data_IF_249289209452
#
_entry.id   IF_249289209452
#
_cell.length_a   1.000
_cell.length_b   1.000
_cell.length_c   1.000
_cell.angle_alpha   90.00
_cell.angle_beta   90.00
_cell.angle_gamma   90.00
#
_symmetry.space_group_name_H-M   'P 1'
#
loop_
_entity.id
_entity.type
_entity.pdbx_description
1 polymer ?
#
# COMPACT_ATOMS: atom_id res chain seq x y z
N UNK A 1 -14.89 10.29 24.38
CA UNK A 1 -14.83 9.69 22.99
C UNK A 1 -13.51 9.07 22.96
N UNK A 2 -13.49 8.23 21.92
CA UNK A 2 -12.67 7.39 21.57
C UNK A 2 -11.34 6.52 21.94
N UNK A 3 -11.51 5.71 22.79
CA UNK A 3 -10.77 4.32 23.21
C UNK A 3 -10.82 3.29 22.37
N UNK A 4 -12.20 3.36 22.09
CA UNK A 4 -12.20 1.85 21.21
C UNK A 4 -12.16 2.03 19.30
N UNK A 5 -11.75 3.18 18.75
CA UNK A 5 -11.00 3.19 17.62
C UNK A 5 -9.20 2.74 17.51
N UNK A 6 -9.00 2.84 18.40
CA UNK A 6 -7.73 3.19 18.23
C UNK A 6 -6.81 1.28 18.50
N UNK A 7 -7.76 0.26 19.02
CA UNK A 7 -7.61 -0.76 19.37
C UNK A 7 -7.83 -1.40 17.59
N UNK A 8 -8.67 -0.92 16.99
CA UNK A 8 -8.76 -1.40 15.77
C UNK A 8 -7.86 -0.94 14.58
N UNK A 9 -7.39 0.39 14.90
CA UNK A 9 -6.17 0.74 13.95
C UNK A 9 -5.04 -0.66 14.56
N UNK A 10 -4.49 -0.27 15.74
CA UNK A 10 -3.16 -1.30 16.26
C UNK A 10 -3.40 -2.62 15.50
N UNK A 11 -4.23 -2.98 15.75
CA UNK A 11 -4.84 -4.64 15.02
C UNK A 11 -4.77 -4.65 13.87
N UNK A 12 -5.45 -3.43 12.96
CA UNK A 12 -5.20 -3.90 11.77
C UNK A 12 -3.72 -3.34 11.35
N UNK A 13 -3.24 -2.83 11.51
CA UNK A 13 -1.77 -2.41 11.63
C UNK A 13 -1.12 -3.89 12.06
N UNK A 14 -1.35 -4.64 13.17
CA UNK A 14 -0.44 -6.06 13.19
C UNK A 14 -0.50 -6.78 12.21
N UNK A 15 -2.14 -7.52 11.82
CA UNK A 15 -2.31 -7.97 10.34
C UNK A 15 -1.63 -7.73 9.45
N UNK A 16 -1.51 -6.44 8.69
CA UNK A 16 -0.63 -6.32 7.61
C UNK A 16 0.92 -6.29 8.15
N UNK A 17 1.36 -5.81 9.23
CA UNK A 17 2.69 -6.18 9.46
C UNK A 17 3.08 -7.99 9.32
N UNK A 18 2.22 -8.75 10.07
CA UNK A 18 2.37 -10.24 9.75
C UNK A 18 2.53 -10.40 8.38
N UNK A 19 1.23 -9.86 7.29
CA UNK A 19 1.36 -10.38 6.28
C UNK A 19 2.78 -9.74 5.25
N UNK A 20 3.42 -8.78 5.36
CA UNK A 20 4.56 -7.77 4.86
C UNK A 20 5.48 -9.13 5.69
N UNK A 21 5.91 -9.46 6.74
CA UNK A 21 6.86 -10.70 7.10
C UNK A 21 6.62 -11.51 6.51
N UNK A 22 5.73 -12.42 6.47
CA UNK A 22 5.18 -13.24 5.19
C UNK A 22 6.16 -13.33 4.12
N UNK A 23 5.28 -12.26 3.54
CA UNK A 23 5.84 -11.88 2.01
C UNK A 23 7.42 -11.72 1.84
N UNK A 24 7.92 -11.34 3.16
CA UNK A 24 9.74 -11.23 3.00
C UNK A 24 10.12 -12.69 3.08
N UNK A 25 9.21 -13.73 3.49
CA UNK A 25 9.84 -14.83 3.38
C UNK A 25 10.42 -15.15 4.97
N UNK A 26 9.57 -14.45 6.25
CA UNK A 26 10.55 -14.09 7.17
C UNK A 26 9.04 -14.82 8.29
N UNK A 27 9.12 -15.43 9.68
CA UNK A 27 8.84 -15.70 10.69
C UNK A 27 8.00 -14.49 11.09
N UNK A 28 6.56 -14.16 11.38
CA UNK A 28 6.21 -12.88 12.16
C UNK A 28 5.95 -13.33 13.64
N UNK A 29 7.65 -13.57 14.02
CA UNK A 29 8.40 -13.41 15.53
C UNK A 29 8.78 -12.49 16.16
N UNK A 30 8.65 -11.64 17.22
CA UNK A 30 8.83 -10.45 17.88
C UNK A 30 10.56 -10.54 18.41
N UNK A 31 11.26 -11.72 18.44
CA UNK A 31 12.60 -11.76 18.34
C UNK A 31 13.11 -11.58 17.09
N UNK A 32 12.39 -11.84 15.87
CA UNK A 32 13.31 -11.92 14.40
C UNK A 32 12.91 -10.46 13.98
N UNK A 33 11.86 -9.87 14.71
CA UNK A 33 10.98 -8.39 14.21
C UNK A 33 12.58 -7.13 14.71
N UNK A 34 12.37 -7.99 15.55
CA UNK A 34 13.53 -7.04 17.20
C UNK A 34 14.67 -7.02 16.46
N UNK A 35 15.96 -7.93 16.10
CA UNK A 35 16.97 -8.28 15.67
C UNK A 35 16.98 -7.29 14.19
N UNK A 36 16.04 -7.84 13.48
CA UNK A 36 16.44 -7.16 11.95
C UNK A 36 15.91 -5.83 11.93
N UNK A 37 14.88 -5.46 12.59
CA UNK A 37 14.81 -3.77 13.07
C UNK A 37 16.01 -3.14 13.40
N UNK A 38 16.59 -3.28 14.71
CA UNK A 38 17.79 -2.95 15.34
C UNK A 38 18.75 -2.52 14.48
N UNK A 39 19.44 -4.23 13.38
CA UNK A 39 20.27 -3.62 12.77
C UNK A 39 20.14 -2.20 11.79
N UNK A 40 18.86 -2.42 11.43
CA UNK A 40 18.82 -1.09 10.42
C UNK A 40 18.86 0.31 11.44
N UNK A 41 18.30 0.41 12.70
CA UNK A 41 18.14 1.50 13.44
C UNK A 41 19.35 1.98 14.14
N UNK A 42 19.67 3.30 13.99
CA UNK A 42 20.83 3.68 14.39
C UNK A 42 20.90 4.84 15.20
N UNK A 43 19.41 4.62 16.28
CA UNK A 43 18.25 5.13 17.29
C UNK A 43 18.37 4.41 18.40
N UNK A 44 17.67 4.71 19.13
CA UNK A 44 17.73 3.76 20.65
C UNK A 44 16.77 2.84 20.38
N UNK A 45 17.67 1.51 20.36
CA UNK A 45 16.62 0.21 19.84
C UNK A 45 15.44 -0.29 20.77
N UNK A 46 14.81 -1.09 19.97
CA UNK A 46 13.38 -1.25 19.93
C UNK A 46 13.80 -2.70 21.19
N UNK A 47 12.89 -2.90 21.82
CA UNK A 47 12.78 -3.95 22.76
C UNK A 47 12.13 -4.80 21.88
N UNK A 48 12.17 -6.01 22.24
CA UNK A 48 11.06 -7.41 22.27
C UNK A 48 10.07 -7.13 22.88
N UNK A 49 9.79 -6.98 23.76
CA UNK A 49 8.17 -6.53 24.42
C UNK A 49 7.71 -5.39 23.48
N UNK A 50 8.06 -4.38 22.99
CA UNK A 50 7.76 -3.25 21.76
C UNK A 50 6.95 -3.86 20.72
N UNK A 51 7.82 -4.96 19.67
CA UNK A 51 7.88 -5.41 18.77
C UNK A 51 6.80 -6.72 19.00
N UNK A 52 6.67 -7.21 19.69
CA UNK A 52 5.51 -7.59 20.54
C UNK A 52 4.29 -7.40 20.69
N UNK A 53 4.26 -5.95 21.24
CA UNK A 53 3.16 -5.29 21.24
C UNK A 53 2.38 -4.79 19.52
N UNK A 54 3.60 -4.56 18.89
CA UNK A 54 2.81 -4.51 17.09
C UNK A 54 2.62 -5.25 16.81
N UNK A 55 3.13 -6.67 17.30
CA UNK A 55 2.44 -7.91 16.44
C UNK A 55 0.84 -8.50 17.08
N UNK A 56 0.75 -7.97 18.36
CA UNK A 56 -0.43 -7.99 18.62
C UNK A 56 -1.49 -6.88 18.74
N UNK A 57 -0.96 -6.11 18.07
CA UNK A 57 -1.85 -4.99 17.99
C UNK A 57 -2.17 -3.97 18.89
N UNK A 58 -0.88 -4.52 19.71
CA UNK A 58 -1.86 -3.47 21.35
C UNK A 58 -0.84 -2.00 21.68
N UNK A 59 -0.18 -1.64 20.12
CA UNK A 59 0.45 -0.60 20.15
C UNK A 59 1.06 -0.39 18.74
N UNK A 60 1.12 0.67 18.32
CA UNK A 60 1.62 1.43 17.33
C UNK A 60 2.67 1.81 17.34
N UNK A 61 4.13 2.16 16.63
CA UNK A 61 5.47 1.88 16.33
C UNK A 61 5.45 3.63 16.30
N UNK A 62 6.03 4.85 16.59
CA UNK A 62 6.36 5.70 16.19
C UNK A 62 6.56 6.18 14.50
N UNK A 63 6.14 7.00 14.48
CA UNK A 63 6.14 7.33 12.59
C UNK A 63 8.08 7.47 11.99
N UNK A 64 8.68 7.74 12.60
CA UNK A 64 10.36 7.06 12.16
C UNK A 64 10.51 5.41 12.07
N UNK A 65 9.86 4.88 13.02
CA UNK A 65 10.19 3.51 13.13
C UNK A 65 8.86 2.83 12.27
N UNK A 66 7.82 3.27 12.39
CA UNK A 66 7.13 3.06 10.93
C UNK A 66 7.85 3.11 9.33
N UNK A 67 8.48 4.25 9.44
CA UNK A 67 9.31 4.39 7.97
C UNK A 67 10.68 3.50 7.52
N UNK A 68 11.09 2.68 8.60
CA UNK A 68 12.25 2.16 8.72
C UNK A 68 11.63 0.46 8.95
N UNK A 69 10.45 0.21 9.16
CA UNK A 69 9.98 -0.99 8.79
C UNK A 69 8.81 -0.93 7.13
N UNK A 70 8.54 -0.14 7.04
CA UNK A 70 8.05 0.21 5.52
C UNK A 70 9.04 -0.11 4.39
N UNK A 71 10.40 0.65 4.70
CA UNK A 71 11.67 0.21 4.27
C UNK A 71 12.21 -1.26 3.98
N UNK A 72 11.83 -1.42 5.40
CA UNK A 72 12.72 -3.14 5.14
C UNK A 72 12.12 -4.62 4.54
N UNK A 73 10.28 -3.83 4.44
CA UNK A 73 9.92 -4.72 4.45
C UNK A 73 8.99 -4.54 2.78
N UNK A 74 9.79 -3.28 2.54
CA UNK A 74 9.32 -2.87 0.93
C UNK A 74 8.02 -2.78 0.34
N UNK A 75 7.39 -2.04 1.70
CA UNK A 75 5.92 -1.72 1.43
C UNK A 75 6.01 0.00 1.71
N UNK A 76 4.67 0.19 1.71
CA UNK A 76 3.98 1.86 1.82
C UNK A 76 3.79 2.08 3.39
N UNK A 77 4.38 3.27 3.72
CA UNK A 77 4.12 3.64 5.29
C UNK A 77 2.42 3.41 5.45
N UNK A 78 2.25 4.35 4.34
CA UNK A 78 0.43 4.30 4.40
C UNK A 78 -0.07 3.76 4.43
N UNK A 79 0.10 2.29 3.55
CA UNK A 79 -0.48 0.59 3.78
C UNK A 79 -0.02 0.71 4.90
N UNK A 80 1.23 0.07 5.84
CA UNK A 80 0.88 -0.26 6.81
C UNK A 80 0.40 0.22 7.64
N UNK A 81 -0.03 1.79 7.70
CA UNK A 81 -0.54 2.21 8.57
C UNK A 81 -2.08 1.96 8.56
N UNK A 82 -2.40 2.57 7.63
CA UNK A 82 -3.93 2.91 7.35
C UNK A 82 -4.72 1.52 6.46
N UNK A 83 -3.55 0.76 6.05
CA UNK A 83 -4.00 -0.28 4.64
C UNK A 83 -4.65 0.50 3.51
N UNK A 84 -4.62 2.22 3.25
CA UNK A 84 -4.77 2.23 1.91
C UNK A 84 -3.44 2.48 1.18
N UNK A 85 -3.18 1.54 0.18
CA UNK A 85 -1.86 1.36 -0.64
C UNK A 85 -1.66 2.72 -1.16
N UNK A 86 -1.16 3.25 -1.10
CA UNK A 86 -0.64 4.49 -2.08
C UNK A 86 -0.38 3.68 -3.28
N UNK A 87 -1.15 3.26 -4.36
CA UNK A 87 -1.15 3.13 -5.75
C UNK A 87 0.10 2.43 -6.41
N UNK A 88 0.00 0.76 -5.95
CA UNK A 88 1.30 -0.03 -6.42
C UNK A 88 1.61 -1.50 -6.18
N UNK A 89 1.82 -1.06 -4.37
CA UNK A 89 2.44 -2.18 -3.88
C UNK A 89 1.58 -3.17 -3.04
N UNK A 90 0.75 -3.39 -3.75
CA UNK A 90 -0.13 -5.32 -2.76
C UNK A 90 0.65 -6.32 -3.36
N UNK A 91 1.44 -6.48 -2.10
CA UNK A 91 2.00 -7.84 -2.31
C UNK A 91 1.19 -8.96 -2.86
N UNK A 92 1.47 -9.57 -3.88
CA UNK A 92 0.96 -10.67 -4.84
C UNK A 92 1.17 -11.68 -3.30
N UNK A 93 -0.31 -12.22 -2.91
CA UNK A 93 -0.46 -13.20 -2.24
C UNK A 93 -1.34 -14.15 -3.11
N UNK A 94 -0.25 -15.12 -3.41
CA UNK A 94 -0.42 -15.94 -3.94
C UNK A 94 -0.85 -17.68 -3.45
N UNK A 95 -1.89 -17.40 -3.21
CA UNK A 95 -2.55 -18.97 -2.52
C UNK A 95 -2.97 -19.64 -4.00
N UNK A 96 -2.34 -20.83 -3.96
CA UNK A 96 -2.48 -21.96 -4.67
C UNK A 96 -3.64 -22.83 -4.16
N UNK A 97 -4.71 -22.26 -4.89
CA UNK A 97 -6.43 -23.56 -4.33
C UNK A 97 -6.82 -23.58 -3.14
N UNK A 98 -8.11 -22.25 -3.57
CA UNK A 98 -9.50 -22.84 -2.95
C UNK A 98 -10.63 -21.55 -3.92
N UNK A 99 -11.38 -22.07 -4.43
CA UNK A 99 -12.38 -21.74 -5.03
C UNK A 99 -12.89 -20.54 -4.55
N UNK A 100 -13.36 -19.78 -5.62
CA UNK A 100 -13.64 -18.72 -5.67
C UNK A 100 -15.38 -19.03 -5.41
N UNK A 101 -16.41 -17.82 -4.81
CA UNK A 101 -17.43 -17.51 -5.42
C UNK A 101 -17.23 -16.25 -5.99
N UNK A 102 -17.67 -15.89 -7.13
CA UNK A 102 -17.99 -14.27 -7.73
C UNK A 102 -19.14 -13.64 -7.13
N UNK A 103 -18.61 -12.82 -6.81
CA UNK A 103 -19.25 -11.91 -6.71
C UNK A 103 -19.11 -10.28 -5.78
N UNK A 104 -18.43 -9.25 -6.89
CA UNK A 104 -18.00 -7.96 -7.38
C UNK A 104 -17.52 -7.87 -8.02
N UNK A 105 -18.54 -7.91 -9.19
CA UNK A 105 -17.53 -8.03 -11.07
C UNK A 105 -18.02 -6.73 -11.66
N UNK A 106 -17.98 -5.47 -11.63
CA UNK A 106 -17.70 -4.25 -12.55
C UNK A 106 -16.97 -2.96 -11.89
N UNK A 107 -16.59 -2.70 -10.60
CA UNK A 107 -16.09 -1.79 -10.46
C UNK A 107 -14.26 -1.59 -10.46
N UNK A 108 -14.33 -3.35 -9.86
CA UNK A 108 -13.18 -3.66 -9.60
C UNK A 108 -12.22 -4.13 -11.04
N UNK A 109 -12.65 -3.80 -12.27
CA UNK A 109 -12.11 -4.05 -13.63
C UNK A 109 -11.56 -2.92 -14.33
N UNK A 110 -12.13 -1.58 -14.42
CA UNK A 110 -11.79 -0.67 -14.01
C UNK A 110 -10.94 0.24 -13.26
N UNK A 111 -10.52 0.04 -12.01
CA UNK A 111 -9.80 0.33 -11.38
C UNK A 111 -8.65 -0.62 -11.72
N UNK A 112 -8.36 -1.73 -11.89
CA UNK A 112 -7.17 -2.33 -12.05
C UNK A 112 -6.89 -2.08 -13.67
N UNK A 113 -7.94 -1.73 -14.59
CA UNK A 113 -6.90 -0.97 -15.52
C UNK A 113 -6.21 0.13 -15.35
N UNK A 114 -7.01 1.17 -14.29
CA UNK A 114 -6.28 2.33 -14.58
C UNK A 114 -4.93 2.12 -13.79
N UNK A 115 -5.17 1.41 -12.99
CA UNK A 115 -3.61 0.88 -11.79
C UNK A 115 -2.49 0.68 -12.96
N UNK A 116 -2.93 -0.45 -13.65
CA UNK A 116 -2.16 -0.94 -14.96
C UNK A 116 -1.48 0.44 -15.42
N UNK A 117 -2.61 1.05 -16.07
CA UNK A 117 -2.19 2.38 -16.86
C UNK A 117 -0.53 3.00 -15.99
N UNK A 118 -1.29 3.38 -14.97
CA UNK A 118 -0.37 4.21 -13.98
C UNK A 118 1.18 3.50 -13.82
N UNK A 119 1.07 1.94 -13.39
CA UNK A 119 2.37 1.48 -13.06
C UNK A 119 3.27 1.58 -14.54
N UNK A 120 2.44 1.33 -16.12
CA UNK A 120 3.03 0.98 -16.98
C UNK A 120 3.61 2.86 -17.63
N UNK A 121 2.81 3.65 -17.19
CA UNK A 121 3.21 4.88 -16.83
C UNK A 121 4.90 5.22 -16.20
N UNK A 122 5.24 4.82 -15.24
CA UNK A 122 6.41 4.78 -14.47
C UNK A 122 7.66 4.30 -15.57
N UNK A 123 7.07 3.23 -16.21
CA UNK A 123 8.21 1.96 -16.61
C UNK A 123 8.41 3.14 -18.00
N UNK A 124 7.92 3.80 -18.62
CA UNK A 124 8.10 4.52 -19.76
C UNK A 124 9.19 5.71 -19.21
N UNK A 125 10.28 6.14 -20.87
CA UNK A 125 11.31 6.26 -20.80
C UNK A 125 10.78 7.93 -20.62
N UNK A 126 11.73 9.03 -20.15
CA UNK A 126 11.28 10.80 -20.05
C UNK A 126 10.77 11.00 -21.56
N UNK A 127 11.34 11.07 -22.34
CA UNK A 127 10.96 10.97 -23.54
C UNK A 127 9.19 10.65 -24.12
N UNK A 128 9.34 9.43 -23.21
CA UNK A 128 8.03 8.81 -24.19
C UNK A 128 6.55 9.03 -23.23
N UNK A 129 7.24 9.55 -21.74
CA UNK A 129 6.07 9.85 -20.99
C UNK A 129 5.53 11.09 -21.74
N UNK A 130 6.54 12.24 -22.26
CA UNK A 130 6.04 13.33 -22.90
C UNK A 130 5.13 13.26 -23.45
N UNK A 131 5.45 12.45 -24.84
CA UNK A 131 3.96 11.62 -25.86
C UNK A 131 2.82 11.43 -25.56
N UNK A 132 3.33 10.24 -24.01
CA UNK A 132 1.90 10.47 -23.46
C UNK A 132 1.06 11.58 -23.34
N UNK A 133 1.86 12.46 -21.91
CA UNK A 133 1.24 13.58 -21.60
C UNK A 133 0.49 14.84 -22.78
N UNK A 134 1.27 15.05 -24.13
CA UNK A 134 0.74 15.21 -25.02
C UNK A 134 -0.05 14.90 -26.07
N UNK A 135 -0.53 13.82 -25.81
CA UNK A 135 -1.89 12.76 -26.02
C UNK A 135 -3.38 12.97 -24.98
N UNK A 136 -2.72 13.05 -24.20
CA UNK A 136 -3.73 13.17 -22.80
C UNK A 136 -4.31 14.45 -22.49
N UNK A 137 -3.21 15.25 -23.02
CA UNK A 137 -3.62 16.86 -22.96
C UNK A 137 -4.89 17.41 -24.22
N UNK A 138 -4.55 16.38 -25.48
CA UNK A 138 -5.11 16.64 -26.53
C UNK A 138 -6.47 15.92 -26.58
N UNK A 139 -6.46 14.87 -25.97
CA UNK A 139 -7.83 14.01 -25.57
C UNK A 139 -8.75 14.90 -24.97
N UNK A 140 -7.92 14.98 -23.78
CA UNK A 140 -8.96 16.30 -22.28
C UNK A 140 -9.09 17.56 -23.48
N UNK A 141 -8.65 18.10 -24.02
CA UNK A 141 -8.72 19.22 -24.80
C UNK A 141 -10.13 19.39 -25.62
N UNK A 142 -10.49 18.03 -26.61
CA UNK A 142 -11.38 17.83 -27.04
C UNK A 142 -12.85 17.49 -26.39
N UNK A 143 -12.38 17.08 -25.46
CA UNK A 143 -13.43 16.48 -24.70
C UNK A 143 -14.51 17.50 -24.24
N UNK A 144 -13.66 18.73 -23.66
CA UNK A 144 -13.71 19.82 -23.61
C UNK A 144 -14.50 20.76 -23.76
N UNK A 145 -14.20 20.48 -25.21
CA UNK A 145 -14.51 21.56 -26.59
C UNK A 145 -16.27 20.70 -27.02
N UNK A 146 -15.73 19.23 -26.78
CA UNK A 146 -17.44 18.68 -27.04
C UNK A 146 -18.42 18.63 -26.18
N UNK A 147 -18.06 19.21 -25.03
CA UNK A 147 -18.51 19.07 -23.45
C UNK A 147 -19.50 20.91 -23.86
N UNK A 148 -18.63 21.61 -24.51
CA UNK A 148 -19.15 23.07 -24.67
C UNK A 148 -19.82 23.82 -25.79
N UNK A 149 -20.16 22.09 -26.72
CA UNK A 149 -20.95 21.86 -27.98
C UNK A 149 -21.94 21.69 -27.44
N UNK A 150 -22.49 21.24 -26.17
CA UNK A 150 -23.72 20.30 -26.10
C UNK A 150 -24.68 21.04 -24.81
N UNK A 151 -24.68 22.57 -24.84
CA UNK A 151 -25.64 23.10 -24.22
C UNK A 151 -27.24 22.96 -24.94
N UNK A 152 -28.13 22.32 -23.85
CA UNK A 152 -29.28 22.58 -24.88
C UNK A 152 -30.06 23.60 -25.32
N UNK A 153 -30.65 23.47 -26.43
CA UNK A 153 -31.31 24.63 -26.72
C UNK A 153 -32.66 24.54 -25.77
#
# INVERSE_FOLDING_TARGET
>A
MSTHEMASQAESFAERLRMALENKGRKPSPTVLEREFNLRWRGNPVSVHATRKWLLGLSMPTLDKLAILARWLDVSEDWLRWGVAADGAALVAAEPGARRPSAVQTGSRQAQEESSLVQDYWLLTPADRQVVRALLEALLRERRKQAAGSGPA
#
